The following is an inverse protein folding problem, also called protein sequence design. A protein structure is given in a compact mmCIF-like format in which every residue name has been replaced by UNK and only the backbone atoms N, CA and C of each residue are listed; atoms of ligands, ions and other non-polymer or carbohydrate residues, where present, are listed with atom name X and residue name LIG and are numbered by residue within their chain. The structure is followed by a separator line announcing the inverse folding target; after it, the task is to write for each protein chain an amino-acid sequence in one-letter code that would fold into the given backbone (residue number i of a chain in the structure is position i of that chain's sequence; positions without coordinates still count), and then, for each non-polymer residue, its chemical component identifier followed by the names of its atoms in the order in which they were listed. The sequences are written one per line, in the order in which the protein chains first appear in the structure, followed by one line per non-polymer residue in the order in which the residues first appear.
data_IF_312356805052
#
_entry.id   IF_312356805052
#
_cell.length_a   1.000
_cell.length_b   1.000
_cell.length_c   1.000
_cell.angle_alpha   90.00
_cell.angle_beta   90.00
_cell.angle_gamma   90.00
#
_symmetry.space_group_name_H-M   'P 1'
#
loop_
_entity.id
_entity.type
_entity.pdbx_description
1 polymer ?
#
# COMPACT_ATOMS: atom_id res chain seq x y z
N UNK A 1 11.08 0.46 -18.78
CA UNK A 1 10.44 0.65 -17.39
C UNK A 1 9.93 2.02 -17.81
N UNK A 2 8.44 1.95 -17.51
CA UNK A 2 7.65 2.73 -17.75
C UNK A 2 7.83 4.23 -16.60
N UNK A 3 7.51 3.29 -15.25
CA UNK A 3 8.12 4.34 -14.32
C UNK A 3 8.52 3.28 -12.93
N UNK A 4 9.71 3.82 -12.58
CA UNK A 4 9.68 2.99 -11.50
C UNK A 4 9.95 3.12 -9.44
N UNK A 5 8.93 4.46 -9.35
CA UNK A 5 8.53 5.03 -8.04
C UNK A 5 7.06 6.02 -8.35
N UNK A 6 6.81 6.57 -7.01
CA UNK A 6 5.84 7.08 -7.64
C UNK A 6 6.01 8.40 -7.79
N UNK A 7 7.08 8.82 -7.95
CA UNK A 7 7.36 10.52 -8.12
C UNK A 7 7.56 10.29 -9.93
N UNK A 8 7.69 9.40 -10.32
CA UNK A 8 8.01 9.45 -11.78
C UNK A 8 6.52 9.24 -12.46
N UNK A 9 5.89 8.27 -11.56
CA UNK A 9 4.27 8.22 -11.90
C UNK A 9 3.43 9.44 -11.65
N UNK A 10 3.92 10.31 -10.66
CA UNK A 10 3.20 11.48 -10.42
C UNK A 10 3.76 12.75 -11.44
N UNK A 11 4.86 12.89 -12.50
CA UNK A 11 5.50 13.29 -13.29
C UNK A 11 4.84 12.85 -14.69
N UNK A 12 4.82 11.40 -14.91
CA UNK A 12 4.01 11.21 -15.82
C UNK A 12 2.49 11.58 -15.88
N UNK A 13 1.77 11.65 -15.11
CA UNK A 13 -0.15 12.26 -14.50
C UNK A 13 0.11 13.42 -15.00
N UNK A 14 1.16 14.48 -14.53
CA UNK A 14 1.26 15.53 -14.69
C UNK A 14 1.46 15.80 -16.24
N UNK A 15 2.19 15.26 -16.86
CA UNK A 15 2.28 15.07 -18.01
C UNK A 15 1.29 15.51 -19.17
N UNK A 16 0.52 14.41 -18.86
CA UNK A 16 -0.50 13.98 -19.36
C UNK A 16 -2.15 14.83 -19.24
N UNK A 17 -1.65 15.89 -18.46
CA UNK A 17 -3.00 16.79 -17.33
C UNK A 17 -3.85 15.48 -16.69
N UNK A 18 -3.19 14.55 -16.24
CA UNK A 18 -4.40 13.80 -15.04
C UNK A 18 -3.76 14.08 -13.45
N UNK A 19 -3.24 15.06 -13.27
CA UNK A 19 -2.42 15.59 -12.00
C UNK A 19 -2.88 17.30 -11.90
N UNK A 20 -3.34 17.67 -10.95
CA UNK A 20 -3.57 18.66 -10.94
C UNK A 20 -3.01 18.66 -9.15
N UNK A 21 -1.94 19.87 -9.10
CA UNK A 21 -0.99 20.58 -8.18
C UNK A 21 -2.13 21.65 -7.62
N UNK A 22 -2.40 21.37 -6.33
CA UNK A 22 -3.31 22.75 -5.52
C UNK A 22 -2.10 23.06 -4.16
N UNK A 23 -2.19 24.45 -4.81
CA UNK A 23 -1.19 25.36 -4.41
C UNK A 23 -1.61 26.01 -2.75
N UNK A 24 -3.07 26.03 -2.94
CA UNK A 24 -3.77 27.18 -1.98
C UNK A 24 -3.57 26.36 -0.45
N UNK A 25 -3.73 27.02 0.64
CA UNK A 25 -3.78 26.26 1.71
C UNK A 25 -4.82 25.38 1.33
N UNK A 26 -5.19 24.00 2.19
CA UNK A 26 -6.20 23.05 2.23
C UNK A 26 -5.98 22.42 3.81
N UNK A 27 -7.19 22.40 4.20
CA UNK A 27 -7.04 21.48 5.80
C UNK A 27 -6.93 20.37 5.23
N UNK A 28 -6.16 18.98 6.41
CA UNK A 28 -6.38 17.42 6.06
C UNK A 28 -7.80 17.45 6.78
N UNK A 29 -8.11 18.00 7.59
CA UNK A 29 -9.51 18.05 8.16
C UNK A 29 -10.64 17.92 7.12
N UNK A 30 -11.10 17.35 6.58
CA UNK A 30 -12.34 17.57 5.88
C UNK A 30 -12.67 18.16 4.26
N UNK A 31 -11.37 19.14 4.09
CA UNK A 31 -11.59 19.78 2.89
C UNK A 31 -10.76 18.82 2.19
N UNK A 32 -9.66 18.61 2.35
CA UNK A 32 -9.09 17.40 0.94
C UNK A 32 -9.85 16.67 0.60
N UNK A 33 -10.92 16.05 1.61
CA UNK A 33 -11.96 14.66 1.09
C UNK A 33 -13.23 15.46 0.18
N UNK A 34 -13.97 17.00 0.67
CA UNK A 34 -14.84 17.35 -0.08
C UNK A 34 -14.39 17.80 -1.83
N UNK A 35 -12.69 18.39 -1.92
CA UNK A 35 -12.35 18.81 -2.84
C UNK A 35 -12.13 17.01 -3.49
N UNK A 36 -11.59 16.24 -2.91
CA UNK A 36 -11.24 14.81 -4.01
C UNK A 36 -12.63 14.02 -4.26
N UNK A 37 -13.62 14.35 -3.35
CA UNK A 37 -15.26 13.72 -3.67
C UNK A 37 -15.80 14.66 -5.14
N UNK A 38 -15.66 15.74 -5.19
CA UNK A 38 -16.16 16.67 -6.07
C UNK A 38 -15.31 16.39 -7.25
N UNK A 39 -13.83 15.99 -7.22
CA UNK A 39 -12.94 15.95 -8.22
C UNK A 39 -13.74 14.63 -9.25
N UNK A 40 -13.49 13.28 -7.99
CA UNK A 40 -13.89 12.16 -7.94
C UNK A 40 -15.19 12.21 -8.94
N UNK A 41 -16.03 12.41 -9.22
CA UNK A 41 -17.57 12.47 -9.04
C UNK A 41 -17.43 13.17 -10.73
N UNK A 42 -16.75 14.30 -11.08
CA UNK A 42 -16.58 14.54 -11.81
C UNK A 42 -15.41 14.14 -13.23
N UNK A 43 -15.24 13.04 -12.85
CA UNK A 43 -13.79 11.73 -13.42
C UNK A 43 -12.79 13.34 -13.73
N UNK A 44 -12.21 13.80 -12.58
CA UNK A 44 -11.07 14.54 -12.32
C UNK A 44 -9.86 14.04 -12.52
N UNK A 45 -8.63 15.17 -12.46
CA UNK A 45 -7.32 14.06 -12.38
C UNK A 45 -7.07 13.94 -10.82
N UNK A 46 -5.82 13.05 -10.60
CA UNK A 46 -4.98 13.06 -9.05
C UNK A 46 -4.70 14.48 -8.54
N UNK A 47 -4.83 14.91 -7.50
CA UNK A 47 -4.62 15.71 -6.51
C UNK A 47 -3.46 16.06 -5.54
N UNK A 48 -2.34 16.57 -6.23
CA UNK A 48 -1.34 17.21 -5.56
C UNK A 48 -1.48 18.32 -4.23
N UNK A 49 -1.69 17.83 -3.18
CA UNK A 49 -1.90 19.30 -2.14
C UNK A 49 -0.69 19.49 -1.57
N UNK A 50 -0.01 20.39 -2.07
CA UNK A 50 1.46 20.94 -1.80
C UNK A 50 1.52 22.06 -0.87
N UNK A 51 0.26 22.47 0.03
CA UNK A 51 0.37 23.47 1.23
C UNK A 51 -1.26 22.63 2.26
N UNK A 52 -0.65 21.71 3.05
CA UNK A 52 -2.05 21.21 3.87
C UNK A 52 -1.69 21.95 4.88
N UNK A 53 -2.77 22.66 5.53
CA UNK A 53 -2.32 23.46 6.66
C UNK A 53 -1.88 22.80 7.98
N UNK A 54 -0.56 23.38 8.42
CA UNK A 54 -0.35 22.87 9.37
C UNK A 54 0.93 22.09 9.54
N UNK A 55 1.31 21.95 8.53
CA UNK A 55 2.02 20.86 7.87
C UNK A 55 3.24 20.87 6.41
N UNK A 56 4.16 20.83 6.63
CA UNK A 56 5.15 20.25 5.04
C UNK A 56 5.03 19.74 4.41
N UNK A 57 4.69 18.18 4.48
CA UNK A 57 4.52 17.32 3.72
C UNK A 57 3.14 17.13 2.82
N UNK A 58 3.77 16.96 1.53
CA UNK A 58 2.19 17.38 0.26
C UNK A 58 1.80 16.14 0.84
N UNK A 59 0.39 15.99 0.35
CA UNK A 59 -0.68 14.67 0.22
C UNK A 59 -0.95 14.38 -0.84
N UNK A 60 -1.20 13.54 -2.03
CA UNK A 60 -1.50 12.81 -2.85
C UNK A 60 -2.59 12.02 -2.80
N UNK A 61 -3.40 12.59 -3.36
CA UNK A 61 -5.09 12.01 -3.30
C UNK A 61 -5.47 11.87 -4.82
N UNK A 62 -6.85 11.21 -4.50
CA UNK A 62 -7.33 10.95 -5.96
C UNK A 62 -6.57 10.00 -6.87
N UNK A 63 -5.40 9.74 -6.67
CA UNK A 63 -4.91 8.81 -7.56
C UNK A 63 -4.93 7.79 -8.80
N UNK A 64 -6.16 7.05 -8.44
CA UNK A 64 -6.56 5.75 -8.21
C UNK A 64 -8.28 6.48 -9.21
N UNK A 65 -8.55 7.84 -9.09
CA UNK A 65 -9.96 8.28 -9.26
C UNK A 65 -10.35 8.06 -10.76
N UNK A 66 -9.73 7.40 -11.87
CA UNK A 66 -10.42 7.20 -12.83
C UNK A 66 -10.19 5.86 -13.01
N UNK A 67 -10.75 4.96 -13.97
CA UNK A 67 -10.04 3.45 -14.76
C UNK A 67 -9.04 3.44 -15.44
N UNK A 68 -8.34 4.65 -16.54
CA UNK A 68 -7.08 4.94 -16.85
C UNK A 68 -6.36 5.48 -16.08
N UNK A 69 -6.42 5.96 -15.45
CA UNK A 69 -5.11 6.28 -14.22
C UNK A 69 -5.01 4.92 -13.35
N UNK A 70 -5.82 3.76 -13.31
CA UNK A 70 -5.79 2.64 -12.54
C UNK A 70 -5.03 1.75 -13.64
N UNK A 71 -5.35 2.03 -14.82
CA UNK A 71 -4.48 1.11 -16.33
C UNK A 71 -3.39 1.72 -15.90
N UNK A 72 -2.77 2.93 -16.28
CA UNK A 72 -1.47 3.59 -15.98
C UNK A 72 -0.75 3.32 -15.13
N UNK A 73 -1.47 2.93 -13.75
CA UNK A 73 -0.77 2.71 -12.85
C UNK A 73 -0.10 0.94 -12.28
N UNK A 74 -0.89 0.21 -13.69
CA UNK A 74 -0.61 -1.56 -13.83
C UNK A 74 0.16 -1.38 -14.94
N UNK A 75 1.20 -0.18 -15.77
CA UNK A 75 1.73 -0.13 -16.45
C UNK A 75 1.05 -0.47 -18.41
N UNK A 76 -0.65 -0.20 -18.15
CA UNK A 76 -0.59 -0.19 -19.30
C UNK A 76 -1.00 0.79 -19.90
N UNK A 77 -1.49 1.08 -21.21
CA UNK A 77 -1.43 2.06 -21.80
C UNK A 77 -3.27 2.41 -21.76
N UNK A 78 -3.91 1.61 -21.41
CA UNK A 78 -5.55 1.47 -21.33
C UNK A 78 -6.02 0.36 -20.68
N UNK A 79 -7.54 0.25 -20.39
CA UNK A 79 -8.55 -0.30 -19.87
C UNK A 79 -8.44 -1.71 -20.30
N UNK A 80 -8.24 -1.76 -21.81
CA UNK A 80 -8.24 -2.98 -22.32
C UNK A 80 -7.07 -4.24 -22.14
N UNK A 81 -5.70 -3.25 -22.13
CA UNK A 81 -5.10 -4.33 -21.57
C UNK A 81 -5.19 -5.10 -20.34
N UNK A 82 -6.01 -4.36 -19.19
CA UNK A 82 -6.30 -4.98 -18.03
C UNK A 82 -6.85 -6.52 -17.95
N UNK A 83 -7.31 -6.90 -18.98
CA UNK A 83 -7.70 -7.93 -19.95
C UNK A 83 -6.57 -8.97 -19.77
N UNK A 84 -5.88 -8.07 -20.33
CA UNK A 84 -4.53 -9.19 -20.50
C UNK A 84 -4.02 -9.77 -18.82
N UNK A 85 -4.31 -9.08 -18.38
CA UNK A 85 -3.64 -9.12 -16.81
C UNK A 85 -4.68 -10.50 -15.96
N UNK A 86 -5.59 -10.02 -16.56
CA UNK A 86 -6.82 -11.14 -16.44
C UNK A 86 -6.50 -12.39 -16.36
N UNK A 87 -5.86 -12.83 -17.74
CA UNK A 87 -5.27 -13.85 -18.81
C UNK A 87 -4.27 -14.84 -17.75
N UNK A 88 -3.51 -13.69 -17.90
CA UNK A 88 -2.10 -13.86 -16.95
C UNK A 88 -2.02 -14.63 -15.30
N UNK A 89 -2.81 -13.84 -14.57
CA UNK A 89 -3.50 -14.60 -13.79
C UNK A 89 -4.19 -15.89 -13.56
N UNK A 90 -5.07 -15.95 -14.50
CA UNK A 90 -5.85 -17.19 -14.60
C UNK A 90 -4.71 -18.38 -15.04
N UNK A 91 -3.87 -18.19 -15.97
CA UNK A 91 -2.34 -19.28 -16.23
C UNK A 91 -1.73 -19.00 -15.30
N UNK A 92 -1.02 -18.36 -14.46
CA UNK A 92 -0.43 -18.37 -13.05
C UNK A 92 -1.06 -19.45 -12.03
N UNK A 93 -2.74 -18.99 -12.13
CA UNK A 93 -3.38 -20.51 -10.94
C UNK A 93 -2.86 -21.58 -11.54
N UNK A 94 -3.27 -21.86 -12.71
CA UNK A 94 -2.99 -23.53 -13.45
C UNK A 94 -2.64 -23.53 -15.12
N UNK A 95 -1.13 -23.83 -14.23
CA UNK A 95 0.12 -23.50 -15.63
C UNK A 95 -0.02 -25.23 -16.10
N UNK A 96 -0.76 -24.78 -17.45
CA UNK A 96 -0.73 -26.16 -18.31
C UNK A 96 0.25 -26.57 -19.08
N UNK A 97 1.20 -27.86 -19.20
CA UNK A 97 2.54 -28.28 -19.58
C UNK A 97 2.31 -27.93 -20.99
N UNK A 98 3.32 -27.24 -21.74
CA UNK A 98 3.26 -27.02 -23.44
C UNK A 98 2.85 -28.25 -23.82
N UNK A 99 1.76 -28.34 -24.63
CA UNK A 99 0.97 -29.53 -25.46
C UNK A 99 2.26 -29.61 -26.78
N UNK A 100 3.62 -29.12 -27.22
CA UNK A 100 4.39 -29.27 -28.07
C UNK A 100 5.19 -27.69 -28.32
N UNK A 101 6.18 -27.91 -29.35
CA UNK A 101 6.86 -27.00 -29.64
C UNK A 101 6.65 -25.47 -29.93
N UNK A 102 5.47 -25.55 -30.27
CA UNK A 102 4.89 -24.49 -31.21
C UNK A 102 4.65 -23.84 -29.97
N UNK A 103 3.39 -24.66 -29.11
CA UNK A 103 3.15 -24.00 -27.41
C UNK A 103 3.56 -23.51 -27.21
N UNK A 104 5.38 -23.83 -26.52
CA UNK A 104 6.12 -23.09 -26.01
C UNK A 104 7.25 -22.12 -26.80
N UNK A 105 6.58 -22.09 -28.00
CA UNK A 105 7.21 -20.88 -28.50
C UNK A 105 6.26 -19.76 -28.13
N UNK A 106 4.48 -20.00 -28.12
CA UNK A 106 3.80 -19.25 -27.91
C UNK A 106 3.91 -18.61 -26.45
N UNK A 107 4.11 -19.46 -26.03
CA UNK A 107 4.56 -19.08 -24.46
C UNK A 107 5.40 -18.59 -23.49
N UNK A 108 6.87 -18.50 -24.60
CA UNK A 108 7.95 -18.34 -24.36
C UNK A 108 7.96 -17.19 -23.50
N UNK A 109 7.05 -15.73 -24.15
CA UNK A 109 6.56 -14.32 -23.66
C UNK A 109 6.51 -14.22 -22.12
N UNK A 110 5.39 -15.17 -21.51
CA UNK A 110 4.71 -15.42 -20.49
C UNK A 110 6.12 -15.71 -19.79
N UNK A 111 7.28 -16.76 -19.91
CA UNK A 111 8.18 -17.14 -19.23
C UNK A 111 9.43 -15.86 -18.85
N UNK A 112 9.23 -15.47 -19.76
CA UNK A 112 10.26 -14.06 -19.79
C UNK A 112 9.69 -13.07 -18.46
N UNK A 113 8.16 -12.69 -18.90
CA UNK A 113 7.68 -12.39 -17.61
C UNK A 113 7.80 -13.02 -15.81
N UNK A 114 8.04 -14.21 -16.47
CA UNK A 114 8.02 -15.09 -14.79
C UNK A 114 9.68 -14.54 -14.14
N UNK A 115 10.30 -14.34 -15.14
CA UNK A 115 12.24 -13.69 -14.54
C UNK A 115 11.84 -12.66 -13.68
N UNK A 116 10.67 -11.97 -14.26
CA UNK A 116 10.66 -10.47 -12.92
C UNK A 116 9.78 -10.94 -11.91
N UNK A 117 9.25 -12.14 -11.46
CA UNK A 117 8.59 -12.21 -10.21
C UNK A 117 9.23 -12.36 -9.25
N UNK A 118 10.78 -12.55 -8.84
CA UNK A 118 11.37 -12.32 -7.50
C UNK A 118 11.21 -11.08 -7.57
N UNK A 119 11.20 -10.54 -6.22
CA UNK A 119 11.35 -9.40 -6.09
C UNK A 119 13.32 -9.08 -5.55
N UNK A 120 13.59 -7.69 -5.96
CA UNK A 120 15.60 -7.33 -5.99
C UNK A 120 15.53 -6.82 -4.55
N UNK A 121 16.27 -7.44 -4.05
CA UNK A 121 16.83 -7.05 -2.35
C UNK A 121 17.97 -5.91 -2.82
N UNK A 122 17.66 -4.40 -2.40
CA UNK A 122 18.51 -3.29 -2.73
C UNK A 122 19.21 -3.16 -1.17
N UNK A 123 20.49 -2.83 -0.80
CA UNK A 123 21.14 -2.60 0.26
C UNK A 123 20.81 -1.05 0.84
N UNK A 124 20.31 -0.29 -0.02
CA UNK A 124 20.39 0.74 0.78
C UNK A 124 18.97 1.69 -0.10
N UNK A 125 18.25 2.16 0.15
CA UNK A 125 16.60 2.07 -0.43
C UNK A 125 16.49 4.17 -0.11
N UNK A 126 15.78 4.97 -0.73
CA UNK A 126 15.57 6.27 -0.57
C UNK A 126 14.51 6.36 0.50
N UNK A 127 14.14 4.95 0.88
CA UNK A 127 12.58 5.18 1.99
C UNK A 127 13.77 5.38 3.20
N UNK A 128 14.86 5.35 3.50
CA UNK A 128 15.57 5.10 4.66
C UNK A 128 16.54 6.20 4.81
N UNK A 129 16.55 7.33 3.82
CA UNK A 129 16.94 8.60 4.00
C UNK A 129 16.84 9.26 5.20
N UNK A 130 15.99 9.54 5.96
CA UNK A 130 15.76 9.82 7.17
C UNK A 130 14.91 9.03 7.87
N UNK A 131 15.54 8.70 9.27
CA UNK A 131 15.39 7.68 10.07
C UNK A 131 14.91 8.80 11.23
N UNK A 132 13.98 8.24 12.20
CA UNK A 132 12.98 8.12 13.30
C UNK A 132 12.76 7.74 14.12
N UNK A 133 13.15 7.82 15.45
CA UNK A 133 13.12 6.76 16.64
C UNK A 133 12.40 7.07 17.70
N UNK A 134 12.65 5.87 18.55
CA UNK A 134 12.08 6.99 20.09
C UNK A 134 11.54 7.91 20.41
N UNK A 135 11.67 9.00 21.22
CA UNK A 135 10.92 10.30 20.91
C UNK A 135 11.25 11.06 20.18
N UNK A 136 11.49 10.48 18.86
CA UNK A 136 11.15 11.13 17.13
C UNK A 136 10.25 10.70 17.00
N UNK A 137 9.12 9.86 17.05
CA UNK A 137 8.29 9.31 16.16
C UNK A 137 7.03 9.92 16.88
N UNK A 138 6.92 10.75 15.87
CA UNK A 138 5.32 11.19 16.05
C UNK A 138 4.51 11.49 14.98
N UNK A 139 3.69 10.79 15.17
CA UNK A 139 2.66 10.51 13.73
C UNK A 139 1.51 12.14 13.42
N UNK A 140 1.46 12.47 14.84
CA UNK A 140 0.79 13.93 14.45
C UNK A 140 1.82 14.91 13.86
N UNK A 141 2.81 14.27 12.74
CA UNK A 141 3.50 15.40 12.08
C UNK A 141 3.16 14.89 10.70
N UNK A 142 2.27 13.69 10.71
CA UNK A 142 1.90 13.42 9.49
C UNK A 142 0.34 14.20 8.85
N UNK A 143 0.03 14.49 7.51
CA UNK A 143 -0.98 15.53 7.74
C UNK A 143 -1.76 14.45 7.16
N UNK A 144 -1.96 12.97 8.39
CA UNK A 144 -3.24 11.82 7.96
C UNK A 144 -5.07 13.01 8.19
N UNK A 145 -5.54 12.24 6.68
CA UNK A 145 -6.69 12.58 6.82
C UNK A 145 -7.73 12.53 7.83
N UNK A 146 -9.03 13.17 8.28
CA UNK A 146 -9.86 13.03 8.74
C UNK A 146 -10.80 13.56 7.78
N UNK A 147 -11.80 11.97 7.09
CA UNK A 147 -12.81 12.48 6.12
C UNK A 147 -14.27 12.89 6.32
N UNK A 148 -14.57 12.69 7.08
CA UNK A 148 -16.10 12.63 7.00
C UNK A 148 -16.49 13.21 8.58
N UNK A 149 -17.51 14.13 8.78
CA UNK A 149 -17.66 14.59 9.96
C UNK A 149 -18.09 14.04 11.09
N UNK A 150 -18.50 12.56 11.37
CA UNK A 150 -18.70 11.93 12.22
C UNK A 150 -17.89 10.79 12.38
N UNK A 151 -16.49 11.06 11.44
CA UNK A 151 -15.20 9.95 12.57
C UNK A 151 -14.78 10.24 13.43
N UNK A 152 -14.11 8.84 14.04
CA UNK A 152 -13.72 9.27 15.60
C UNK A 152 -12.00 9.94 15.56
N UNK A 153 -11.16 9.73 14.48
CA UNK A 153 -9.80 10.94 14.32
C UNK A 153 -9.14 10.67 13.23
N UNK A 154 -8.38 11.10 12.97
CA UNK A 154 -7.61 10.89 11.41
C UNK A 154 -7.27 9.67 11.46
N UNK A 155 -7.48 9.34 9.89
CA UNK A 155 -7.45 7.91 9.55
C UNK A 155 -5.90 7.59 8.76
N UNK A 156 -5.58 6.52 8.38
CA UNK A 156 -4.40 6.51 7.49
C UNK A 156 -5.11 5.28 6.59
N UNK A 157 -5.62 5.94 4.99
CA UNK A 157 -6.36 5.39 3.58
C UNK A 157 -5.71 4.18 3.12
N UNK A 158 -4.29 4.25 2.93
CA UNK A 158 -3.53 3.55 1.65
C UNK A 158 -2.68 3.21 2.39
N UNK A 159 -2.46 2.76 3.66
CA UNK A 159 -1.31 2.06 4.23
C UNK A 159 -1.26 0.21 3.41
N UNK A 160 -0.32 -0.05 3.01
CA UNK A 160 0.88 -1.38 2.36
C UNK A 160 0.94 -1.79 3.72
N UNK A 161 0.23 -2.60 4.80
CA UNK A 161 1.15 -3.68 5.85
C UNK A 161 1.24 -4.47 5.01
N UNK A 162 2.92 -4.80 5.65
CA UNK A 162 3.69 -6.00 5.50
C UNK A 162 3.78 -6.67 6.81
N UNK A 163 3.77 -8.17 6.26
CA UNK A 163 3.50 -8.92 7.42
C UNK A 163 3.91 -10.05 6.98
N UNK A 164 4.30 -11.09 7.61
CA UNK A 164 5.11 -12.69 7.75
C UNK A 164 4.93 -13.41 8.50
N UNK A 165 3.81 -14.41 8.28
CA UNK A 165 3.56 -15.69 9.35
C UNK A 165 5.01 -16.28 9.70
N UNK A 166 4.71 -16.62 11.01
CA UNK A 166 6.03 -17.99 11.46
C UNK A 166 6.46 -18.66 10.99
N UNK A 167 5.73 -19.79 9.96
CA UNK A 167 6.16 -20.53 9.31
C UNK A 167 6.29 -20.48 7.36
N UNK A 168 6.12 -19.43 7.04
CA UNK A 168 6.25 -18.73 5.89
C UNK A 168 7.53 -17.85 5.05
N UNK A 169 8.27 -17.97 4.30
CA UNK A 169 9.02 -17.50 3.88
C UNK A 169 8.40 -16.40 3.31
N UNK A 170 7.30 -16.48 2.27
CA UNK A 170 6.60 -15.55 2.11
C UNK A 170 6.19 -14.07 2.66
N UNK A 171 5.96 -12.86 2.39
CA UNK A 171 4.83 -11.85 3.31
C UNK A 171 4.07 -11.80 2.42
N UNK A 172 2.97 -11.19 3.45
CA UNK A 172 1.68 -10.77 2.89
C UNK A 172 1.17 -9.39 2.48
N UNK A 173 1.14 -9.15 1.72
CA UNK A 173 0.62 -7.40 1.81
C UNK A 173 -0.86 -6.92 1.92
N UNK A 174 -1.04 -5.95 2.57
CA UNK A 174 -2.59 -5.70 2.56
C UNK A 174 -2.94 -4.52 3.18
N UNK A 175 -3.76 -3.56 2.04
CA UNK A 175 -4.78 -2.53 2.94
C UNK A 175 -5.16 -2.23 3.93
N UNK A 176 -4.99 -2.24 4.80
CA UNK A 176 -5.64 -2.23 6.62
C UNK A 176 -6.18 -0.38 6.93
N UNK A 177 -7.17 -0.14 6.68
CA UNK A 177 -7.02 1.15 7.55
C UNK A 177 -6.67 1.23 9.04
N UNK A 178 -5.47 2.68 9.09
CA UNK A 178 -5.56 2.89 10.10
C UNK A 178 -5.91 4.08 11.44
N UNK A 179 -6.37 3.88 11.75
CA UNK A 179 -6.87 4.59 13.16
C UNK A 179 -5.92 5.57 13.71
N UNK A 180 -5.30 6.91 14.04
CA UNK A 180 -4.20 7.32 14.76
C UNK A 180 -5.46 7.80 16.20
N UNK A 181 -4.73 6.81 16.77
CA UNK A 181 -5.35 6.92 18.48
C UNK A 181 -3.97 7.21 19.19
N UNK A 182 -2.87 7.93 19.05
CA UNK A 182 -1.79 8.59 19.63
C UNK A 182 -0.60 8.69 19.13
N UNK A 183 0.18 9.11 19.75
CA UNK A 183 1.63 10.04 18.99
C UNK A 183 2.51 8.80 18.08
N UNK A 184 2.17 7.88 18.56
CA UNK A 184 2.80 6.19 18.29
C UNK A 184 2.51 5.47 18.04
N UNK A 185 0.89 5.31 18.12
CA UNK A 185 0.20 4.36 18.03
C UNK A 185 -1.20 4.65 17.26
N UNK A 186 -1.35 3.74 15.98
CA UNK A 186 -2.41 2.95 15.07
C UNK A 186 -3.46 1.91 15.58
N UNK A 187 -4.17 1.77 14.92
CA UNK A 187 -5.35 0.70 15.12
C UNK A 187 -5.14 0.26 14.00
N UNK A 188 -5.04 -1.09 14.10
CA UNK A 188 -4.91 -2.24 13.01
C UNK A 188 -5.89 -2.76 12.17
N UNK A 189 -6.89 -1.95 11.41
CA UNK A 189 -8.57 -2.52 11.61
C UNK A 189 -8.12 -3.76 10.05
N UNK A 190 -8.06 -4.89 10.20
CA UNK A 190 -8.23 -6.36 9.40
C UNK A 190 -9.24 -6.64 10.10
N UNK A 191 -9.77 -7.53 8.73
CA UNK A 191 -11.08 -8.56 9.01
C UNK A 191 -10.08 -9.98 9.28
N UNK A 192 -10.90 -10.95 10.01
CA UNK A 192 -10.42 -11.90 10.81
C UNK A 192 -10.02 -12.94 9.79
N UNK A 193 -10.59 -12.67 8.19
CA UNK A 193 -10.00 -13.86 7.29
C UNK A 193 -8.74 -13.08 6.08
N UNK A 194 -8.33 -11.93 6.52
CA UNK A 194 -7.43 -11.43 5.71
C UNK A 194 -5.86 -11.35 6.38
N UNK A 195 -4.73 -11.63 5.05
CA UNK A 195 -3.59 -12.56 5.18
C UNK A 195 -2.59 -12.01 6.32
N UNK A 196 -2.35 -10.75 6.95
CA UNK A 196 -2.04 -10.02 7.74
C UNK A 196 -2.35 -10.76 9.17
N UNK A 197 -4.02 -10.60 9.60
CA UNK A 197 -4.96 -11.25 10.53
C UNK A 197 -3.97 -13.05 10.97
N UNK A 198 -4.30 -13.33 10.15
CA UNK A 198 -3.94 -14.98 9.55
C UNK A 198 -2.48 -15.25 10.07
N UNK A 199 -1.85 -14.11 9.27
CA UNK A 199 -0.29 -14.38 10.48
C UNK A 199 -0.06 -13.97 11.82
N UNK A 200 -0.83 -12.89 12.00
CA UNK A 200 -0.48 -12.45 13.26
C UNK A 200 -1.06 -13.54 14.14
N UNK A 201 -2.48 -14.25 13.95
CA UNK A 201 -3.11 -15.39 14.69
C UNK A 201 -1.81 -16.74 14.96
N UNK A 202 -1.53 -17.10 13.80
CA UNK A 202 -0.40 -18.00 13.50
C UNK A 202 0.82 -17.64 14.09
N UNK A 203 1.32 -16.59 14.57
CA UNK A 203 2.55 -15.85 15.36
C UNK A 203 2.13 -15.94 16.84
N UNK A 204 1.04 -15.30 17.10
CA UNK A 204 0.66 -15.79 18.35
C UNK A 204 0.14 -17.00 19.22
N UNK A 205 0.10 -18.42 18.33
CA UNK A 205 0.31 -19.29 18.56
C UNK A 205 1.63 -20.12 18.58
N UNK A 206 2.26 -19.52 17.99
CA UNK A 206 3.80 -20.43 17.77
C UNK A 206 5.04 -19.49 18.65
N UNK A 207 4.39 -18.05 19.17
CA UNK A 207 5.76 -17.34 19.64
C UNK A 207 4.70 -16.94 21.06
N UNK A 208 3.72 -17.48 21.91
CA UNK A 208 2.98 -17.03 22.96
C UNK A 208 3.51 -15.75 23.68
N UNK A 209 2.83 -14.71 23.61
CA UNK A 209 3.39 -13.45 24.40
C UNK A 209 4.37 -12.38 23.86
N UNK A 210 5.18 -12.66 22.72
CA UNK A 210 5.91 -12.13 21.56
C UNK A 210 5.47 -11.00 20.60
N UNK A 211 6.06 -9.60 20.64
CA UNK A 211 5.73 -8.98 19.97
C UNK A 211 5.54 -9.71 18.56
N UNK A 212 4.60 -9.32 17.81
CA UNK A 212 4.39 -9.30 16.27
C UNK A 212 4.76 -7.97 15.45
N UNK A 213 5.90 -8.26 14.43
CA UNK A 213 6.80 -7.31 13.55
C UNK A 213 5.84 -6.82 12.58
N UNK A 214 5.62 -5.61 12.61
CA UNK A 214 4.64 -5.02 11.59
C UNK A 214 5.60 -4.19 10.75
N UNK A 215 5.21 -3.79 9.26
CA UNK A 215 5.90 -2.56 8.87
C UNK A 215 4.47 -2.41 7.88
N UNK A 216 4.37 -0.71 7.50
CA UNK A 216 3.72 0.06 6.86
C UNK A 216 4.51 0.86 6.07
N UNK A 217 3.92 0.15 4.39
CA UNK A 217 4.98 1.31 3.74
C UNK A 217 3.55 2.04 3.08
N UNK A 218 3.57 3.36 2.90
CA UNK A 218 3.53 4.82 2.32
C UNK A 218 3.97 5.42 1.36
N UNK A 219 2.98 5.75 -0.17
CA UNK A 219 3.61 6.41 -1.18
C UNK A 219 4.64 5.37 -2.11
N UNK A 220 4.27 4.20 -2.08
CA UNK A 220 4.91 3.24 -2.93
C UNK A 220 4.35 3.47 -4.60
N UNK A 221 5.57 2.31 -5.13
CA UNK A 221 5.52 2.89 -6.73
C UNK A 221 3.63 2.26 -6.67
N UNK A 222 2.82 2.49 -7.94
CA UNK A 222 1.76 2.14 -8.51
C UNK A 222 0.89 0.25 -8.38
N UNK A 223 2.25 0.11 -9.21
CA UNK A 223 2.11 -1.74 -9.01
C UNK A 223 2.49 -1.98 -8.01
N UNK A 224 3.10 -1.54 -7.14
CA UNK A 224 3.11 -2.98 -5.91
C UNK A 224 1.58 -2.28 -4.93
N UNK A 225 1.42 -1.00 -5.15
CA UNK A 225 -0.10 -0.46 -4.37
C UNK A 225 -1.04 -1.26 -4.74
N UNK A 226 -1.24 -1.42 -5.88
CA UNK A 226 -2.44 -2.04 -7.02
C UNK A 226 -2.58 -3.59 -7.14
N UNK A 227 -1.01 -4.48 -6.78
CA UNK A 227 -0.60 -5.14 -6.31
C UNK A 227 -0.97 -5.94 -5.38
N UNK A 228 -1.31 -4.79 -4.23
CA UNK A 228 -1.74 -5.47 -2.83
C UNK A 228 -3.17 -5.24 -2.86
N UNK A 229 -3.89 -4.48 -3.73
CA UNK A 229 -5.65 -4.74 -3.76
C UNK A 229 -5.77 -5.97 -4.74
N UNK A 230 -4.90 -6.58 -5.70
CA UNK A 230 -5.69 -7.74 -6.27
C UNK A 230 -5.84 -9.00 -5.82
N UNK A 231 -6.60 -9.42 -6.03
CA UNK A 231 -6.57 -10.71 -5.32
C UNK A 231 -5.61 -12.07 -6.48
N UNK A 232 -4.73 -12.12 -5.59
CA UNK A 232 -3.22 -13.21 -6.38
C UNK A 232 -3.58 -14.32 -5.53
N UNK A 233 -2.90 -15.46 -6.26
CA UNK A 233 -2.96 -16.70 -5.81
C UNK A 233 -1.94 -17.12 -4.29
N UNK A 234 -2.57 -17.66 -3.78
CA UNK A 234 -1.50 -17.94 -2.48
C UNK A 234 -0.20 -18.10 -2.45
N UNK A 235 -0.14 -19.07 -3.92
CA UNK A 235 1.21 -19.11 -4.78
C UNK A 235 2.23 -17.88 -4.82
N UNK A 236 1.44 -16.85 -5.11
CA UNK A 236 2.23 -15.97 -5.49
C UNK A 236 2.39 -14.76 -4.45
N UNK A 237 3.38 -13.41 -4.43
CA UNK A 237 3.45 -13.00 -3.01
C UNK A 237 3.13 -11.36 -4.14
N UNK A 238 2.63 -10.47 -3.85
CA UNK A 238 2.11 -9.20 -4.28
C UNK A 238 3.52 -8.56 -4.70
N UNK A 239 4.19 -8.44 -3.95
CA UNK A 239 5.23 -8.12 -4.74
C UNK A 239 5.62 -9.04 -6.06
N UNK A 240 5.82 -10.15 -5.99
CA UNK A 240 5.85 -10.72 -7.66
C UNK A 240 4.94 -10.44 -8.66
N UNK A 241 3.85 -10.34 -8.30
CA UNK A 241 2.49 -9.38 -9.12
C UNK A 241 2.80 -8.41 -9.36
N UNK A 242 3.12 -7.47 -8.65
CA UNK A 242 3.28 -6.23 -8.95
C UNK A 242 4.67 -5.71 -9.99
N UNK A 243 6.00 -6.79 -10.19
CA UNK A 243 6.78 -7.17 -10.76
C UNK A 243 6.43 -7.36 -12.20
N UNK A 244 5.20 -8.32 -12.20
CA UNK A 244 4.72 -8.51 -13.62
C UNK A 244 3.96 -7.33 -14.18
N UNK A 245 3.07 -6.38 -13.20
CA UNK A 245 2.75 -5.75 -13.60
C UNK A 245 3.27 -4.72 -14.56
N UNK A 246 4.48 -4.01 -13.55
CA UNK A 246 5.66 -3.08 -13.84
C UNK A 246 6.50 -3.79 -14.96
N UNK A 247 6.74 -4.93 -15.35
CA UNK A 247 7.73 -5.51 -16.26
C UNK A 247 9.01 -5.33 -15.64
N UNK A 248 9.32 -5.16 -14.39
CA UNK A 248 10.20 -5.34 -13.81
C UNK A 248 10.62 -5.83 -12.67
N UNK A 249 11.40 -6.24 -12.12
CA UNK A 249 11.96 -7.06 -10.58
C UNK A 249 11.42 -5.52 -9.54
N UNK A 250 9.87 -5.56 -7.98
CA UNK A 250 10.11 -5.23 -7.36
C UNK A 250 11.45 -4.58 -6.49
N UNK A 251 12.00 -3.59 -6.12
CA UNK A 251 12.97 -3.01 -5.50
C UNK A 251 12.22 -3.19 -4.01
N UNK A 252 12.71 -3.76 -3.27
CA UNK A 252 12.75 -3.93 -1.75
C UNK A 252 14.35 -3.97 -1.01
N UNK A 253 13.81 -2.96 0.30
CA UNK A 253 15.25 -2.98 1.11
C UNK A 253 14.74 -3.49 2.75
N UNK A 254 15.16 -3.93 3.32
CA UNK A 254 15.19 -4.69 5.03
C UNK A 254 15.00 -3.47 5.37
N UNK A 255 13.61 -3.99 6.21
CA UNK A 255 13.45 -2.73 7.77
C UNK A 255 14.61 -3.01 8.30
N UNK A 256 14.64 -1.77 9.01
CA UNK A 256 15.68 -1.73 10.25
C UNK A 256 15.94 -2.17 11.67
N UNK A 257 14.31 -2.48 12.11
CA UNK A 257 14.24 -2.80 13.29
C UNK A 257 13.39 -4.67 13.05
N UNK A 258 13.51 -5.08 11.77
CA UNK A 258 12.89 -5.93 12.05
C UNK A 258 13.41 -6.98 10.31
N UNK A 259 12.78 -8.00 10.72
CA UNK A 259 13.77 -8.44 9.00
C UNK A 259 12.37 -8.58 8.45
N UNK A 260 10.90 -7.73 8.00
CA UNK A 260 10.37 -7.75 7.09
C UNK A 260 11.01 -6.45 5.52
N UNK A 261 10.46 -7.08 4.60
CA UNK A 261 11.26 -6.18 3.06
C UNK A 261 10.19 -5.13 2.32
N UNK A 262 10.24 -3.46 3.08
CA UNK A 262 9.38 -2.54 2.21
C UNK A 262 9.97 -2.38 1.06
N UNK A 263 8.74 -1.62 0.29
CA UNK A 263 9.21 -0.85 -1.22
C UNK A 263 10.19 -0.19 -1.19
N UNK A 264 11.65 -0.04 -1.74
CA UNK A 264 12.81 0.70 -1.59
C UNK A 264 12.31 2.40 -1.90
N UNK A 265 11.33 2.79 -2.81
CA UNK A 265 10.84 3.34 -3.27
C UNK A 265 9.46 4.22 -2.52
N UNK A 266 9.50 3.59 -1.39
CA UNK A 266 8.44 4.14 -0.59
C UNK A 266 8.75 5.33 0.19
N UNK A 267 7.47 6.45 -0.20
CA UNK A 267 7.61 8.64 0.10
C UNK A 267 8.03 8.16 2.19
N UNK A 268 7.34 6.81 2.62
CA UNK A 268 7.46 6.75 4.52
C UNK A 268 7.02 5.22 4.46
N UNK A 269 7.64 4.86 5.65
CA UNK A 269 7.61 3.49 5.63
C UNK A 269 7.27 3.67 7.96
N UNK A 270 6.26 2.98 8.18
CA UNK A 270 6.55 2.69 9.60
C UNK A 270 6.39 1.50 10.04
N UNK A 271 7.59 1.03 10.64
CA UNK A 271 7.49 0.18 11.46
C UNK A 271 7.85 0.24 12.87
N UNK A 272 7.34 -1.03 13.71
CA UNK A 272 7.13 -1.66 14.62
C UNK A 272 6.61 -2.61 14.94
N UNK A 273 5.56 -2.97 15.83
CA UNK A 273 4.90 -3.85 16.43
C UNK A 273 3.35 -4.31 16.61
N UNK A 274 3.15 -5.35 16.80
CA UNK A 274 1.69 -5.51 17.64
C UNK A 274 1.92 -6.43 19.18
N UNK A 275 1.57 -5.67 19.98
CA UNK A 275 1.71 -6.49 21.12
C UNK A 275 0.58 -7.51 21.40
N UNK A 276 0.60 -8.49 21.58
CA UNK A 276 -0.12 -9.78 22.07
C UNK A 276 -1.30 -9.32 23.24
N UNK A 277 -3.19 -9.33 22.50
CA UNK A 277 -3.60 -8.75 23.78
C UNK A 277 -4.23 -6.87 23.79
N UNK A 278 -3.05 -6.26 23.06
CA UNK A 278 -3.27 -5.21 22.95
C UNK A 278 -4.31 -4.56 21.79
N UNK A 279 -5.31 -3.90 22.39
CA UNK A 279 -6.75 -3.80 21.63
C UNK A 279 -7.34 -2.38 21.86
N UNK A 280 -7.69 -2.04 20.96
CA UNK A 280 -8.45 -0.53 20.92
C UNK A 280 -9.81 -0.41 20.26
N UNK A 281 -10.54 0.62 20.53
CA UNK A 281 -11.66 0.71 20.27
C UNK A 281 -11.49 1.73 18.82
N UNK A 282 -12.38 1.25 17.46
CA UNK A 282 -11.93 1.68 16.04
C UNK A 282 -13.58 2.35 15.57
N UNK A 283 -13.20 3.50 15.39
CA UNK A 283 -14.28 4.20 14.58
C UNK A 283 -15.22 5.23 15.80
N UNK A 284 -16.50 5.14 15.40
CA UNK A 284 -17.13 5.03 14.00
C UNK A 284 -16.30 6.17 13.19
N UNK A 285 -16.73 5.15 11.77
CA UNK A 285 -15.74 5.63 10.19
C UNK A 285 -17.33 5.62 8.85
N UNK A 286 -16.85 6.70 8.44
CA UNK A 286 -17.44 6.96 7.62
C UNK A 286 -17.09 5.34 6.29
N UNK A 287 -17.25 4.31 5.47
CA UNK A 287 -16.93 3.36 4.28
C UNK A 287 -17.39 3.64 3.41
N UNK A 288 -17.18 2.77 2.28
CA UNK A 288 -17.78 2.66 0.65
C UNK A 288 -19.33 2.22 0.79
N UNK A 289 -19.88 1.95 1.50
CA UNK A 289 -21.26 1.79 1.71
C UNK A 289 -21.96 3.12 1.62
N UNK A 290 -21.67 4.32 2.28
CA UNK A 290 -21.93 5.24 2.56
C UNK A 290 -22.56 5.71 3.91
N UNK A 291 -22.37 4.61 4.75
CA UNK A 291 -23.05 4.94 6.03
C UNK A 291 -22.21 4.71 7.14
N UNK A 292 -22.13 5.31 8.34
CA UNK A 292 -21.12 5.17 9.24
C UNK A 292 -20.56 2.74 10.03
N UNK A 293 -19.61 2.56 9.95
CA UNK A 293 -20.14 1.91 10.64
C UNK A 293 -19.99 1.94 12.36
N UNK A 294 -20.34 0.58 12.97
CA UNK A 294 -20.54 1.02 14.55
C UNK A 294 -18.94 0.39 15.02
N UNK A 295 -18.65 1.48 16.26
CA UNK A 295 -17.68 0.92 16.79
C UNK A 295 -17.07 -0.30 17.28
N UNK A 296 -15.97 -1.80 16.52
CA UNK A 296 -15.34 -2.40 17.18
C UNK A 296 -14.48 -2.42 17.43
N UNK A 297 -13.69 -3.74 18.09
CA UNK A 297 -12.09 -3.73 18.65
C UNK A 297 -11.11 -4.59 17.68
N UNK A 298 -9.85 -3.61 17.73
CA UNK A 298 -9.08 -4.43 17.23
C UNK A 298 -7.50 -3.99 17.45
N UNK A 299 -6.34 -4.80 16.91
CA UNK A 299 -5.22 -4.40 17.37
C UNK A 299 -4.73 -3.62 17.57
N UNK A 300 -3.40 -3.08 18.46
CA UNK A 300 -2.91 -1.92 18.26
C UNK A 300 -1.50 -2.02 17.69
N UNK A 301 -1.21 -1.45 16.57
CA UNK A 301 -0.14 -1.22 16.21
C UNK A 301 0.73 0.10 16.76
N UNK A 302 2.42 -0.33 17.02
CA UNK A 302 2.92 0.60 18.00
C UNK A 302 4.21 0.80 16.70
N UNK A 303 3.90 2.18 16.90
CA UNK A 303 5.19 2.50 16.05
C UNK A 303 6.46 2.98 16.31
N UNK A 304 7.68 2.48 16.50
CA UNK A 304 9.05 2.66 16.83
C UNK A 304 9.43 3.30 16.12
N UNK A 305 9.58 3.28 14.70
CA UNK A 305 10.04 4.16 13.91
C UNK A 305 9.39 4.28 12.76
N UNK A 306 9.81 5.99 11.78
CA UNK A 306 9.08 6.21 10.59
C UNK A 306 10.95 6.48 9.97
N UNK A 307 11.16 5.72 8.82
CA UNK A 307 11.72 6.34 7.75
C UNK A 307 11.09 6.92 6.70
N UNK A 308 11.97 7.25 5.82
CA UNK A 308 11.49 8.54 4.67
C UNK A 308 12.34 9.09 3.99
N UNK A 309 11.78 9.46 2.69
CA UNK A 309 12.61 10.05 1.74
C UNK A 309 13.22 11.56 2.23
#
# INVERSE_FOLDING_TARGET
MKYQDLRDFIRELEARGQLKRIKVEVDPYLEMTEICDRTLRAGGPALLFENPKGFDIPVLANLFGTPERVALGMGAENVEALREVGKLLAFLKEPEPPKGFKDAWEKLPIFKQVLNMGPKVVRSAPCQEVVLEGDAVDLHKLPIQTCWPGDAAPLVTWPLVITRGPAKERQNLGIYRQQLIGRNKLIMRWLAHRGGALDFREWCQAHPGERFPVAVALGADPATILGAVTPVPDTLSEYAFAGLLRGSKTEVVKCIGNDLSVPASAEFVLEGYIEPGEMADEGPFGDHTGYYNEVDRFPVFTVERITHR
#
